data_IF_459967555955
#
_entry.id   IF_459967555955
#
_cell.length_a   1.000
_cell.length_b   1.000
_cell.length_c   1.000
_cell.angle_alpha   90.00
_cell.angle_beta   90.00
_cell.angle_gamma   90.00
#
_symmetry.space_group_name_H-M   'P 1'
#
loop_
_entity.id
_entity.type
_entity.pdbx_description
1 polymer ?
#
# COMPACT_ATOMS: atom_id res chain seq x y z
N UNK A 1 -22.18 8.59 16.06
CA UNK A 1 -21.42 7.05 16.01
C UNK A 1 -19.89 7.78 16.20
N UNK A 2 -18.53 7.40 16.21
CA UNK A 2 -17.31 7.79 15.47
C UNK A 2 -16.62 6.59 14.54
N UNK A 3 -16.33 7.57 12.98
CA UNK A 3 -16.16 6.96 12.08
C UNK A 3 -15.15 6.21 11.86
N UNK A 4 -14.93 5.15 11.65
CA UNK A 4 -14.19 4.35 10.91
C UNK A 4 -13.21 4.93 10.00
N UNK A 5 -11.88 5.25 9.66
CA UNK A 5 -11.02 5.83 8.50
C UNK A 5 -10.40 4.27 7.97
N UNK A 6 -11.00 4.14 6.77
CA UNK A 6 -10.45 3.31 5.67
C UNK A 6 -9.67 3.53 4.84
N UNK A 7 -8.23 3.53 4.52
CA UNK A 7 -6.84 3.51 3.91
C UNK A 7 -7.64 2.93 3.09
N UNK A 8 -7.87 2.66 1.88
CA UNK A 8 -7.72 1.53 0.63
C UNK A 8 -6.42 1.83 -0.31
N UNK A 9 -5.53 1.13 -0.43
CA UNK A 9 -4.68 1.05 -1.38
C UNK A 9 -4.64 -0.37 -2.64
N UNK A 10 -3.71 -0.19 -3.41
CA UNK A 10 -3.05 -1.08 -3.95
C UNK A 10 -1.25 -1.06 -4.29
N UNK A 11 -0.73 -2.11 -4.56
CA UNK A 11 0.36 -2.12 -5.16
C UNK A 11 0.29 -3.18 -6.28
N UNK A 12 1.31 -2.36 -7.38
CA UNK A 12 1.16 -2.67 -8.85
C UNK A 12 2.37 -3.19 -9.05
N UNK A 13 3.19 -4.06 -9.74
CA UNK A 13 4.37 -4.48 -10.01
C UNK A 13 4.17 -5.51 -10.71
N UNK A 14 4.95 -5.39 -12.26
CA UNK A 14 5.50 -6.47 -12.70
C UNK A 14 6.87 -6.94 -13.02
N UNK A 15 7.33 -7.82 -13.24
CA UNK A 15 8.89 -7.67 -12.89
C UNK A 15 9.93 -7.34 -14.14
N UNK A 16 10.62 -7.06 -14.45
CA UNK A 16 11.41 -6.61 -15.61
C UNK A 16 11.63 -8.11 -16.26
N UNK A 17 11.30 -8.25 -17.40
CA UNK A 17 11.54 -9.54 -18.51
C UNK A 17 10.45 -9.98 -18.38
N UNK A 18 9.02 -9.54 -18.10
CA UNK A 18 8.12 -9.88 -18.42
C UNK A 18 7.76 -10.07 -19.48
N UNK A 19 7.08 -10.59 -20.11
CA UNK A 19 6.99 -11.25 -21.86
C UNK A 19 5.52 -9.83 -21.48
N UNK A 20 6.07 -8.84 -22.69
CA UNK A 20 4.78 -7.81 -23.31
C UNK A 20 3.50 -7.95 -23.49
N UNK A 21 2.42 -9.46 -23.44
CA UNK A 21 1.72 -9.98 -23.81
C UNK A 21 1.54 -9.94 -22.14
N UNK A 22 1.70 -10.47 -21.38
CA UNK A 22 1.36 -10.64 -19.70
C UNK A 22 1.38 -9.11 -19.60
N UNK A 23 2.18 -8.47 -19.53
CA UNK A 23 2.12 -6.57 -19.53
C UNK A 23 0.79 -6.14 -19.85
N UNK A 24 0.09 -6.11 -20.85
CA UNK A 24 -0.97 -5.71 -21.47
C UNK A 24 -2.40 -6.48 -20.94
N UNK A 25 -1.88 -7.83 -21.08
CA UNK A 25 -2.87 -8.68 -20.26
C UNK A 25 -3.71 -8.03 -18.45
N UNK A 26 -2.46 -8.17 -18.03
CA UNK A 26 -2.68 -7.09 -16.72
C UNK A 26 -2.97 -5.51 -16.90
N UNK A 27 -2.57 -4.98 -17.79
CA UNK A 27 -3.46 -3.54 -18.12
C UNK A 27 -4.73 -3.74 -18.29
N UNK A 28 -5.20 -4.08 -19.28
CA UNK A 28 -6.73 -4.69 -19.02
C UNK A 28 -7.56 -5.19 -18.19
N UNK A 29 -7.04 -6.54 -18.03
CA UNK A 29 -7.55 -6.92 -16.77
C UNK A 29 -8.11 -6.45 -15.51
N UNK A 30 -7.01 -5.75 -15.20
CA UNK A 30 -7.20 -5.57 -13.76
C UNK A 30 -6.39 -4.18 -13.45
N UNK A 31 -5.58 -3.24 -14.20
CA UNK A 31 -5.06 -1.74 -13.59
C UNK A 31 -6.17 -0.81 -14.70
N UNK A 32 -6.12 -0.91 -15.68
CA UNK A 32 -7.60 0.11 -16.56
C UNK A 32 -8.88 -0.45 -15.65
N UNK A 33 -9.09 -1.47 -15.19
CA UNK A 33 -10.53 -1.51 -14.75
C UNK A 33 -10.72 -0.56 -13.23
N UNK A 34 -9.15 -0.91 -12.74
CA UNK A 34 -9.67 -0.56 -11.38
C UNK A 34 -9.69 0.70 -11.19
N UNK A 35 -9.01 1.76 -12.38
CA UNK A 35 -8.68 2.84 -12.52
C UNK A 35 -9.96 3.52 -12.83
N UNK A 36 -10.31 3.05 -13.80
CA UNK A 36 -11.49 3.50 -14.46
C UNK A 36 -13.05 3.59 -14.08
N UNK A 37 -13.32 2.16 -12.88
CA UNK A 37 -14.27 2.34 -12.30
C UNK A 37 -14.05 3.26 -11.22
N UNK A 38 -12.53 3.64 -10.67
CA UNK A 38 -12.69 3.97 -8.95
C UNK A 38 -12.78 5.65 -9.59
N UNK A 39 -12.57 5.66 -10.84
CA UNK A 39 -12.73 7.21 -11.37
C UNK A 39 -14.43 7.91 -11.18
N UNK A 40 -15.07 6.78 -11.22
CA UNK A 40 -16.24 6.95 -11.40
C UNK A 40 -16.77 7.08 -9.87
N UNK A 41 -16.05 6.81 -8.61
CA UNK A 41 -16.09 7.08 -7.19
C UNK A 41 -15.68 8.38 -6.84
N UNK A 42 -15.68 9.37 -6.79
CA UNK A 42 -14.94 10.25 -6.88
C UNK A 42 -14.74 10.70 -5.09
N UNK A 43 -16.10 10.09 -4.29
CA UNK A 43 -16.22 10.12 -2.99
C UNK A 43 -15.26 9.03 -2.26
N UNK A 44 -14.57 8.16 -3.24
CA UNK A 44 -13.68 7.20 -2.62
C UNK A 44 -12.03 7.22 -2.60
N UNK A 45 -11.46 7.61 -1.93
CA UNK A 45 -10.04 7.97 -1.61
C UNK A 45 -9.08 6.77 -1.45
N UNK A 46 -7.89 6.45 -2.71
CA UNK A 46 -6.81 5.34 -2.47
C UNK A 46 -5.64 6.25 -2.61
N UNK A 47 -4.63 4.98 -2.17
CA UNK A 47 -3.19 5.13 -2.23
C UNK A 47 -3.03 4.25 -2.96
N UNK A 48 -2.20 4.22 -4.15
CA UNK A 48 -1.95 3.69 -4.66
C UNK A 48 -0.48 3.78 -5.09
N UNK A 49 0.50 2.73 -5.24
CA UNK A 49 1.83 2.20 -5.55
C UNK A 49 1.59 1.68 -6.87
N UNK A 50 2.41 1.92 -7.86
CA UNK A 50 3.37 1.58 -9.36
C UNK A 50 4.71 1.61 -9.31
N UNK A 51 5.65 0.55 -9.52
CA UNK A 51 6.92 0.34 -9.31
C UNK A 51 7.10 1.18 -10.58
N UNK A 52 8.63 2.03 -10.75
CA UNK A 52 8.56 2.39 -11.73
C UNK A 52 9.00 2.34 -13.36
N UNK A 53 9.06 0.96 -13.07
CA UNK A 53 9.43 0.19 -14.61
C UNK A 53 8.09 0.32 -14.97
N UNK A 54 6.85 -0.44 -14.36
CA UNK A 54 5.90 -0.71 -14.91
C UNK A 54 5.16 0.91 -15.49
N UNK A 55 5.09 1.72 -14.45
CA UNK A 55 5.33 3.65 -14.69
C UNK A 55 5.64 3.46 -16.65
N UNK A 56 7.02 3.56 -16.41
CA UNK A 56 7.34 3.69 -17.70
C UNK A 56 7.01 2.82 -19.33
N UNK A 57 6.63 2.01 -19.08
CA UNK A 57 6.22 0.98 -19.71
C UNK A 57 4.66 1.18 -19.83
N UNK A 58 3.87 1.80 -19.02
CA UNK A 58 1.97 2.49 -19.16
C UNK A 58 2.42 4.18 -20.09
N UNK A 59 3.70 4.53 -19.58
CA UNK A 59 3.89 6.01 -20.76
C UNK A 59 4.18 5.65 -21.59
N UNK A 60 4.81 4.66 -22.24
CA UNK A 60 4.93 4.43 -23.40
C UNK A 60 3.93 3.71 -24.22
N UNK A 61 3.23 3.16 -23.61
CA UNK A 61 2.15 1.90 -24.06
C UNK A 61 0.32 2.48 -23.93
N UNK A 62 0.50 3.14 -22.96
CA UNK A 62 -0.87 3.57 -22.75
C UNK A 62 -0.98 4.67 -21.70
N UNK A 63 -0.24 6.15 -22.58
CA UNK A 63 -0.45 7.93 -21.99
C UNK A 63 -1.86 7.79 -21.40
N UNK A 64 -2.96 7.62 -21.97
CA UNK A 64 -4.49 8.06 -21.58
C UNK A 64 -3.91 7.48 -20.42
N UNK A 65 -4.02 6.34 -19.73
CA UNK A 65 -4.00 5.51 -18.34
C UNK A 65 -2.97 6.66 -17.53
N UNK A 66 -2.49 7.12 -18.15
CA UNK A 66 -1.26 8.07 -17.28
C UNK A 66 -1.81 9.66 -16.75
N UNK A 67 -2.56 10.27 -17.65
CA UNK A 67 -3.56 11.01 -18.19
C UNK A 67 -4.46 11.04 -16.84
N UNK A 68 -5.42 10.07 -16.93
CA UNK A 68 -6.39 9.93 -16.13
C UNK A 68 -5.82 9.44 -14.37
N UNK A 69 -4.49 8.98 -14.31
CA UNK A 69 -4.12 8.87 -12.83
C UNK A 69 -3.62 10.31 -12.58
N UNK A 70 -3.39 11.62 -13.71
CA UNK A 70 -2.77 12.18 -13.26
C UNK A 70 -3.93 13.29 -12.62
N UNK A 71 -5.19 13.45 -13.95
CA UNK A 71 -6.58 13.92 -13.51
C UNK A 71 -6.72 13.81 -11.82
N UNK A 72 -6.75 12.48 -11.80
CA UNK A 72 -7.53 11.73 -10.09
C UNK A 72 -6.58 12.61 -8.89
N UNK A 73 -4.71 12.26 -9.40
CA UNK A 73 -4.17 12.65 -8.32
C UNK A 73 -4.51 14.34 -8.35
N UNK A 74 -4.32 15.35 -9.11
CA UNK A 74 -5.15 16.77 -9.18
C UNK A 74 -5.65 16.93 -8.63
N UNK A 75 -6.79 16.21 -8.26
CA UNK A 75 -8.29 16.31 -7.62
C UNK A 75 -8.26 15.47 -6.40
N UNK A 76 -7.08 15.17 -5.80
CA UNK A 76 -6.73 14.51 -4.49
C UNK A 76 -7.67 13.28 -3.73
N UNK A 77 -8.12 12.36 -5.29
CA UNK A 77 -8.73 11.20 -4.79
C UNK A 77 -7.99 10.26 -4.71
N UNK A 78 -6.84 10.10 -5.10
CA UNK A 78 -5.52 9.40 -5.49
C UNK A 78 -4.34 10.30 -4.80
N UNK A 79 -3.37 9.27 -3.95
CA UNK A 79 -2.50 9.50 -3.47
C UNK A 79 -1.46 8.24 -3.93
N UNK A 80 -0.36 8.52 -4.54
CA UNK A 80 0.45 7.93 -5.76
C UNK A 80 1.48 8.13 -4.41
N UNK A 81 2.12 6.82 -4.22
CA UNK A 81 3.24 5.89 -3.13
C UNK A 81 4.31 5.77 -3.83
N UNK A 82 5.41 6.37 -3.29
CA UNK A 82 6.80 5.98 -3.54
C UNK A 82 6.99 4.60 -3.43
N UNK A 83 8.32 4.51 -3.57
CA UNK A 83 8.92 3.25 -2.75
C UNK A 83 10.19 3.09 -3.89
N UNK A 84 10.98 1.83 -4.11
CA UNK A 84 12.03 1.44 -5.17
C UNK A 84 11.58 1.30 -6.20
N UNK A 85 12.65 2.58 -7.35
CA UNK A 85 11.76 1.89 -8.94
C UNK A 85 11.78 0.63 -9.50
N UNK A 86 12.56 -0.09 -9.27
CA UNK A 86 12.61 -1.54 -9.72
C UNK A 86 11.81 -2.38 -8.62
N UNK A 87 11.36 -2.15 -8.13
CA UNK A 87 10.70 -2.71 -6.43
C UNK A 87 11.54 -3.66 -5.92
N UNK A 88 12.72 -3.56 -6.02
CA UNK A 88 13.37 -4.48 -5.18
C UNK A 88 13.69 -4.09 -3.84
N UNK A 89 14.23 -5.11 -2.73
CA UNK A 89 13.80 -5.45 -1.47
C UNK A 89 14.96 -4.57 -0.77
N UNK A 90 14.39 -3.42 -0.09
CA UNK A 90 15.09 -2.02 0.41
C UNK A 90 16.61 -2.67 1.04
N UNK A 91 15.90 -3.26 2.16
CA UNK A 91 17.15 -4.00 2.95
C UNK A 91 18.15 -4.94 2.91
N UNK A 92 18.14 -5.20 1.64
CA UNK A 92 19.12 -5.90 0.61
C UNK A 92 19.93 -4.99 -0.26
N UNK A 93 20.09 -3.64 -0.22
CA UNK A 93 20.45 -2.49 -1.13
C UNK A 93 21.70 -1.79 -0.18
N UNK A 94 22.83 -1.45 -0.66
CA UNK A 94 23.49 -0.73 0.23
C UNK A 94 22.48 0.70 0.20
N UNK A 95 23.21 1.24 1.07
CA UNK A 95 22.33 2.88 1.25
C UNK A 95 22.10 3.45 0.44
N UNK A 96 22.85 3.82 -0.16
CA UNK A 96 23.65 4.80 -1.69
C UNK A 96 22.62 3.87 -2.49
N UNK A 97 22.07 2.77 -3.24
CA UNK A 97 21.21 2.35 -3.56
C UNK A 97 20.17 2.47 -3.38
N UNK A 98 19.84 2.22 -2.04
CA UNK A 98 18.17 2.45 -1.97
C UNK A 98 17.79 3.77 -1.98
N UNK A 99 18.60 4.92 -1.33
CA UNK A 99 18.10 6.32 -1.85
C UNK A 99 18.05 6.65 -3.24
N UNK A 100 19.10 5.87 -3.92
CA UNK A 100 19.04 6.08 -5.71
C UNK A 100 17.74 5.45 -6.39
N UNK A 101 17.24 4.09 -5.88
CA UNK A 101 15.74 3.47 -6.03
C UNK A 101 14.67 4.50 -6.16
N UNK A 102 14.55 4.92 -4.73
CA UNK A 102 13.43 6.02 -4.05
C UNK A 102 13.87 7.25 -4.73
N UNK A 103 14.81 7.47 -4.98
CA UNK A 103 14.81 9.30 -5.76
C UNK A 103 14.04 9.13 -7.42
N UNK A 104 14.68 7.85 -7.70
CA UNK A 104 14.55 7.75 -9.05
C UNK A 104 12.97 7.42 -9.66
N UNK A 105 12.30 6.76 -8.57
CA UNK A 105 10.76 6.62 -8.61
C UNK A 105 10.30 8.18 -8.18
N UNK A 106 10.63 8.82 -6.88
CA UNK A 106 10.27 10.16 -6.35
C UNK A 106 10.33 11.22 -8.07
N UNK A 107 11.30 11.02 -8.62
CA UNK A 107 11.60 12.15 -9.72
C UNK A 107 10.84 11.82 -11.02
N UNK A 108 10.46 10.55 -11.26
CA UNK A 108 9.49 10.22 -11.83
C UNK A 108 7.94 10.44 -11.80
N UNK A 109 7.93 10.44 -10.87
CA UNK A 109 6.46 11.13 -10.06
C UNK A 109 5.92 11.99 -9.74
N UNK A 110 7.39 12.73 -9.60
CA UNK A 110 7.33 14.40 -9.64
C UNK A 110 7.24 14.93 -11.03
N UNK A 111 7.45 14.23 -11.73
CA UNK A 111 8.10 15.03 -13.62
C UNK A 111 6.28 14.69 -13.96
N UNK A 112 5.88 13.51 -13.78
CA UNK A 112 4.62 13.24 -14.48
C UNK A 112 3.40 13.38 -14.01
N UNK A 113 3.36 13.64 -12.73
CA UNK A 113 2.13 14.04 -11.75
C UNK A 113 2.08 15.34 -10.94
N UNK A 114 3.21 16.60 -11.05
CA UNK A 114 3.54 17.47 -10.31
C UNK A 114 3.66 17.50 -8.79
N UNK A 115 3.25 16.18 -8.12
CA UNK A 115 3.57 16.12 -6.67
C UNK A 115 4.58 15.19 -6.00
N UNK A 116 5.27 14.92 -5.14
CA UNK A 116 6.12 14.25 -4.34
C UNK A 116 5.53 13.63 -3.33
N UNK A 117 5.47 12.04 -4.35
CA UNK A 117 5.37 11.32 -2.81
C UNK A 117 5.83 11.25 -1.44
N UNK A 118 4.48 11.26 -0.70
CA UNK A 118 4.85 11.28 0.94
C UNK A 118 5.11 10.20 1.59
N UNK A 119 4.46 8.69 0.85
CA UNK A 119 4.45 7.44 1.83
C UNK A 119 5.64 6.85 0.61
N UNK A 120 5.87 5.27 1.25
CA UNK A 120 6.67 4.60 0.69
C UNK A 120 5.98 3.42 0.79
N UNK A 121 5.91 2.37 -0.43
CA UNK A 121 5.20 0.89 -0.34
C UNK A 121 6.67 0.37 0.09
N UNK A 122 6.83 -0.51 0.36
CA UNK A 122 8.13 -1.02 0.68
C UNK A 122 7.49 -2.69 -0.04
N UNK A 123 8.02 -3.40 -0.77
CA UNK A 123 7.79 -5.06 -1.34
C UNK A 123 8.26 -6.05 -0.11
N UNK A 124 6.94 -6.95 -0.36
CA UNK A 124 7.10 -8.00 0.47
C UNK A 124 7.17 -7.47 2.18
N UNK A 125 6.58 -6.73 2.67
CA UNK A 125 7.31 -5.71 3.97
C UNK A 125 8.07 -5.89 4.28
N UNK A 126 9.50 -5.63 3.74
CA UNK A 126 10.70 -6.53 4.09
C UNK A 126 11.38 -5.57 5.18
N UNK A 127 11.41 -5.24 5.64
CA UNK A 127 11.64 -4.65 7.26
C UNK A 127 13.30 -4.46 6.90
N UNK A 128 13.67 -3.47 8.17
CA UNK A 128 15.36 -3.51 9.14
C UNK A 128 14.78 -2.12 9.61
N UNK A 129 15.32 -2.01 10.63
CA UNK A 129 15.16 -0.71 11.29
C UNK A 129 15.73 0.86 10.85
N UNK A 130 17.01 0.33 9.98
CA UNK A 130 18.14 1.27 9.66
C UNK A 130 16.97 1.99 7.64
N UNK A 131 15.62 1.29 7.41
CA UNK A 131 15.12 1.96 6.48
C UNK A 131 14.32 3.16 6.81
N UNK A 132 14.14 3.19 8.55
CA UNK A 132 13.46 4.40 8.99
C UNK A 132 14.27 5.48 8.53
N UNK A 133 14.94 6.15 8.81
CA UNK A 133 16.20 6.80 8.60
C UNK A 133 16.44 7.19 6.84
N UNK A 134 16.58 6.11 6.45
CA UNK A 134 16.41 5.93 4.44
C UNK A 134 15.39 7.03 4.10
N UNK A 135 14.17 5.74 4.25
CA UNK A 135 12.96 6.56 3.90
C UNK A 135 13.04 8.38 4.20
N UNK A 136 12.99 8.05 5.39
CA UNK A 136 12.71 9.97 6.21
C UNK A 136 13.70 10.27 5.39
N UNK A 137 14.84 10.54 4.82
CA UNK A 137 16.02 11.08 3.68
C UNK A 137 15.79 11.04 2.98
N UNK A 138 14.89 10.47 2.08
CA UNK A 138 14.25 10.37 0.84
C UNK A 138 13.05 10.85 0.83
N UNK A 139 12.74 12.21 2.39
CA UNK A 139 11.51 12.50 2.24
C UNK A 139 10.05 11.63 2.35
N UNK A 140 10.46 10.80 2.81
CA UNK A 140 8.56 9.94 2.93
C UNK A 140 8.61 10.35 4.46
N UNK A 141 7.30 10.60 4.97
CA UNK A 141 6.81 10.66 6.11
C UNK A 141 6.20 9.40 6.69
N UNK A 142 5.86 8.30 5.54
CA UNK A 142 5.59 6.91 6.41
C UNK A 142 5.17 5.82 5.66
N UNK A 143 5.33 4.61 6.09
CA UNK A 143 5.15 3.18 5.33
C UNK A 143 4.18 2.82 5.79
N UNK A 144 4.11 1.25 4.88
CA UNK A 144 3.31 0.12 5.84
C UNK A 144 4.16 -1.01 6.19
N UNK A 145 3.21 -1.66 7.72
CA UNK A 145 4.03 -2.68 7.71
C UNK A 145 2.45 -3.65 8.14
N UNK A 146 2.83 -4.92 7.49
CA UNK A 146 1.39 -6.09 8.51
C UNK A 146 1.16 -6.09 9.86
N UNK A 147 0.15 -6.17 10.50
CA UNK A 147 -0.30 -6.62 11.45
C UNK A 147 0.62 -7.67 12.29
N UNK A 148 1.41 -8.42 11.41
CA UNK A 148 1.95 -9.10 12.16
C UNK A 148 3.70 -9.06 12.72
N UNK A 149 3.96 -7.50 11.80
CA UNK A 149 5.01 -6.88 12.47
C UNK A 149 4.69 -5.98 13.70
N UNK A 150 3.60 -5.83 13.63
CA UNK A 150 2.63 -5.08 14.92
C UNK A 150 2.98 -5.63 15.89
N UNK A 151 2.25 -6.97 15.62
CA UNK A 151 2.17 -8.13 16.84
C UNK A 151 3.83 -8.49 17.56
N UNK A 152 4.56 -8.63 16.45
CA UNK A 152 6.29 -8.72 16.95
C UNK A 152 6.72 -7.91 17.67
N UNK A 153 6.34 -6.58 17.27
CA UNK A 153 6.92 -5.37 18.32
C UNK A 153 6.09 -5.31 19.31
N UNK A 154 5.59 -6.38 20.13
CA UNK A 154 4.48 -6.62 21.43
C UNK A 154 2.87 -5.70 21.26
N UNK A 155 2.93 -5.73 20.28
CA UNK A 155 1.44 -4.92 20.27
C UNK A 155 0.29 -6.19 20.49
N UNK A 156 -0.40 -5.97 21.49
CA UNK A 156 -1.82 -6.55 21.41
C UNK A 156 -3.09 -6.13 20.40
N UNK A 157 -3.79 -6.90 20.54
CA UNK A 157 -5.05 -6.71 19.21
C UNK A 157 -5.87 -5.93 19.43
N UNK A 158 -6.02 -4.59 20.49
CA UNK A 158 -6.67 -3.84 20.36
C UNK A 158 -5.80 -2.02 20.23
N UNK A 159 -4.13 -2.25 19.79
CA UNK A 159 -3.32 -1.24 19.47
C UNK A 159 -2.48 -1.06 18.08
N UNK A 160 -3.12 -1.57 17.37
CA UNK A 160 -2.73 -1.64 15.97
C UNK A 160 -3.90 -1.02 14.81
N UNK A 161 -4.77 -0.34 15.48
CA UNK A 161 -5.99 0.84 14.66
C UNK A 161 -5.20 2.28 14.67
N UNK A 162 -4.32 2.42 14.90
CA UNK A 162 -3.73 3.79 14.45
C UNK A 162 -1.84 3.98 13.68
N UNK A 163 -1.87 4.32 12.80
CA UNK A 163 -0.49 4.86 12.56
C UNK A 163 0.30 4.92 14.03
N UNK A 164 1.95 4.29 14.30
CA UNK A 164 2.79 4.41 15.14
C UNK A 164 4.00 5.44 14.25
N UNK A 165 5.05 6.03 15.46
CA UNK A 165 6.06 6.15 15.09
C UNK A 165 7.17 4.96 15.37
N UNK A 166 8.29 5.00 14.38
CA UNK A 166 9.53 4.04 14.27
C UNK A 166 10.64 5.63 14.45
N UNK A 167 11.76 4.71 14.69
CA UNK A 167 12.88 6.06 14.73
C UNK A 167 14.04 5.44 14.24
N UNK A 168 15.16 5.81 13.87
CA UNK A 168 16.86 5.58 13.78
C UNK A 168 17.10 6.86 13.42
N UNK A 169 18.25 7.03 14.13
CA UNK A 169 19.62 8.36 13.98
C UNK A 169 18.63 9.42 13.99
N UNK A 170 17.92 9.58 15.03
CA UNK A 170 17.19 10.50 15.20
C UNK A 170 15.95 11.09 14.19
N UNK A 171 15.49 10.07 13.64
CA UNK A 171 14.57 10.52 12.10
C UNK A 171 13.49 9.32 12.26
N UNK A 172 12.08 10.09 12.72
CA UNK A 172 11.34 9.77 13.03
C UNK A 172 10.54 9.42 11.70
N UNK A 173 9.65 8.00 11.42
CA UNK A 173 9.31 7.52 10.24
C UNK A 173 7.31 7.26 11.09
N UNK A 174 6.28 7.02 10.23
CA UNK A 174 4.94 6.93 10.69
C UNK A 174 5.13 5.46 10.26
N UNK A 175 4.22 4.46 11.08
CA UNK A 175 4.12 3.21 9.62
C UNK A 175 2.82 2.81 10.46
N UNK A 176 2.17 2.25 9.26
CA UNK A 176 0.44 2.50 9.23
C UNK A 176 0.16 0.63 9.17
N UNK A 177 -0.46 0.28 10.08
CA UNK A 177 -0.78 -1.29 10.18
C UNK A 177 -1.74 -1.48 9.21
N UNK A 178 -1.46 -2.63 7.95
CA UNK A 178 -1.74 -3.51 6.75
C UNK A 178 -2.82 -4.09 7.34
N UNK A 179 -3.90 -4.37 7.47
CA UNK A 179 -4.78 -5.94 7.99
C UNK A 179 -4.57 -6.61 6.44
N UNK A 180 -4.16 -7.91 6.43
CA UNK A 180 -4.54 -8.81 5.60
C UNK A 180 -5.85 -9.73 5.75
N UNK A 181 -6.38 -8.42 5.26
CA UNK A 181 -8.15 -8.92 5.09
C UNK A 181 -7.81 -9.61 3.29
N UNK A 182 -8.13 -10.42 2.98
CA UNK A 182 -8.62 -10.82 2.01
C UNK A 182 -9.56 -10.67 1.72
N UNK A 183 -9.30 -8.94 0.86
CA UNK A 183 -10.79 -8.31 0.24
C UNK A 183 -10.79 -9.00 -1.22
N UNK A 184 -11.98 -9.98 -0.11
CA UNK A 184 -12.86 -10.51 -1.33
C UNK A 184 -13.93 -9.68 -1.85
N UNK A 185 -13.27 -8.93 -2.76
CA UNK A 185 -14.18 -7.68 -3.03
C UNK A 185 -15.25 -8.58 -4.01
N UNK A 186 -16.06 -9.02 -3.52
CA UNK A 186 -17.18 -10.06 -3.76
C UNK A 186 -18.12 -10.18 -2.90
N UNK A 187 -17.37 -10.53 -1.70
CA UNK A 187 -18.46 -10.91 -0.39
C UNK A 187 -17.82 -9.97 0.87
N UNK A 188 -18.89 -8.98 1.04
CA UNK A 188 -18.70 -8.25 1.86
C UNK A 188 -18.45 -8.36 3.26
N UNK A 189 -17.71 -9.71 3.13
CA UNK A 189 -17.56 -10.55 4.52
C UNK A 189 -16.43 -10.61 5.32
N UNK A 190 -15.29 -10.05 4.41
CA UNK A 190 -13.79 -9.59 5.07
C UNK A 190 -13.88 -8.48 5.60
N UNK A 191 -13.92 -7.48 4.88
CA UNK A 191 -14.15 -5.98 5.41
C UNK A 191 -15.55 -6.40 6.39
N UNK A 192 -16.22 -6.59 6.43
CA UNK A 192 -18.07 -6.57 7.44
C UNK A 192 -16.95 -6.88 8.38
N UNK A 193 -16.46 -8.08 8.95
CA UNK A 193 -15.97 -8.39 10.10
C UNK A 193 -14.80 -7.96 10.72
N UNK A 194 -14.22 -7.08 9.42
CA UNK A 194 -12.93 -6.23 10.17
C UNK A 194 -13.86 -4.99 10.93
N UNK A 195 -15.01 -4.45 10.12
CA UNK A 195 -15.54 -2.96 11.09
C UNK A 195 -16.35 -3.41 11.71
N UNK A 196 -16.79 -4.73 11.75
CA UNK A 196 -17.36 -5.24 13.01
C UNK A 196 -16.57 -5.38 14.70
N UNK A 197 -15.53 -5.92 13.93
CA UNK A 197 -14.57 -5.68 15.46
C UNK A 197 -13.79 -4.91 15.76
N UNK A 198 -13.99 -3.77 14.96
CA UNK A 198 -13.51 -2.08 15.08
C UNK A 198 -14.87 -1.80 15.88
N UNK A 199 -16.08 -1.57 15.29
CA UNK A 199 -17.17 -1.36 16.08
C UNK A 199 -17.13 -1.75 17.55
N UNK A 200 -16.77 -3.35 17.60
CA UNK A 200 -16.86 -3.71 19.41
C UNK A 200 -15.94 -3.46 20.54
N UNK A 201 -14.71 -2.61 19.69
CA UNK A 201 -14.00 -2.28 20.45
C UNK A 201 -14.32 -0.80 21.17
N UNK A 202 -14.50 -0.46 22.29
CA UNK A 202 -15.11 0.67 22.89
C UNK A 202 -13.47 1.14 23.58
N UNK A 203 -13.53 2.68 23.57
CA UNK A 203 -12.15 3.36 23.67
C UNK A 203 -11.57 3.77 22.49
N UNK A 204 -11.35 3.77 21.04
CA UNK A 204 -10.83 4.01 20.28
C UNK A 204 -11.21 5.67 19.33
N UNK A 205 -10.52 6.19 19.55
CA UNK A 205 -10.63 7.53 18.85
C UNK A 205 -10.23 7.26 17.45
N UNK A 206 -11.46 7.73 16.05
CA UNK A 206 -11.06 7.50 14.94
C UNK A 206 -10.00 6.14 14.45
N UNK A 207 -10.38 4.88 14.97
CA UNK A 207 -9.61 3.76 14.23
C UNK A 207 -9.39 3.98 12.92
N UNK A 208 -8.19 3.58 12.72
CA UNK A 208 -7.96 3.30 11.06
C UNK A 208 -7.56 2.02 10.84
N UNK A 209 -8.48 1.53 9.50
CA UNK A 209 -7.99 0.20 8.90
C UNK A 209 -7.23 0.49 7.61
N UNK A 210 -6.54 -0.45 7.49
CA UNK A 210 -5.26 0.12 6.14
C UNK A 210 -5.54 -1.19 5.32
N UNK A 211 -5.93 -1.19 4.08
CA UNK A 211 -6.03 -2.46 3.39
C UNK A 211 -5.58 -2.35 1.73
N UNK A 212 -4.41 -3.34 1.52
CA UNK A 212 -3.90 -3.05 0.38
C UNK A 212 -3.81 -4.15 -0.49
N UNK A 213 -4.70 -3.94 -1.72
CA UNK A 213 -4.80 -5.43 -2.53
C UNK A 213 -3.03 -5.14 -3.46
N UNK A 214 -2.93 -6.40 -3.54
CA UNK A 214 -1.90 -6.40 -4.98
C UNK A 214 -2.67 -6.06 -6.43
N UNK A 215 -2.43 -5.41 -7.18
CA UNK A 215 -2.96 -5.18 -8.59
C UNK A 215 -3.47 -5.93 -9.56
N UNK A 216 -2.72 -6.74 -9.25
CA UNK A 216 -2.48 -8.17 -10.39
C UNK A 216 -3.73 -9.39 -9.57
N UNK A 217 -4.15 -9.47 -8.43
CA UNK A 217 -4.99 -10.18 -7.66
C UNK A 217 -6.34 -9.77 -8.36
N UNK A 218 -6.56 -8.81 -9.21
CA UNK A 218 -7.92 -8.16 -9.48
C UNK A 218 -8.78 -9.29 -10.02
N UNK A 219 -8.02 -9.58 -11.41
CA UNK A 219 -7.86 -11.16 -12.13
C UNK A 219 -8.78 -12.65 -11.39
N UNK A 220 -7.98 -12.22 -10.80
CA UNK A 220 -7.94 -13.61 -9.90
C UNK A 220 -8.80 -13.65 -8.76
N UNK A 221 -9.36 -12.53 -8.36
CA UNK A 221 -10.78 -12.49 -7.49
C UNK A 221 -12.33 -12.03 -8.40
N UNK A 222 -11.76 -11.60 -9.32
CA UNK A 222 -13.12 -11.30 -10.77
C UNK A 222 -13.26 -12.82 -10.85
N UNK A 223 -11.88 -13.59 -11.44
CA UNK A 223 -12.98 -15.03 -12.06
C UNK A 223 -13.47 -16.13 -10.75
N UNK A 224 -13.38 -15.78 -9.60
CA UNK A 224 -14.06 -16.62 -8.74
C UNK A 224 -15.01 -16.17 -8.14
N UNK A 225 -15.55 -14.62 -8.82
CA UNK A 225 -16.70 -14.01 -8.00
C UNK A 225 -18.18 -14.72 -9.22
N UNK A 226 -19.15 -14.19 -9.19
CA UNK A 226 -20.50 -14.22 -10.01
C UNK A 226 -20.26 -13.12 -11.11
N UNK A 227 -19.66 -12.38 -11.07
CA UNK A 227 -19.56 -11.22 -11.94
C UNK A 227 -19.71 -11.51 -13.04
N UNK A 228 -19.90 -10.93 -14.21
CA UNK A 228 -19.73 -11.22 -15.64
C UNK A 228 -18.27 -10.05 -15.95
N UNK A 229 -17.69 -9.52 -15.31
CA UNK A 229 -16.58 -8.76 -15.50
C UNK A 229 -15.64 -7.95 -14.93
N UNK A 230 -14.20 -7.58 -14.39
CA UNK A 230 -14.11 -6.92 -13.96
C UNK A 230 -14.60 -5.55 -13.45
N UNK A 231 -14.78 -4.78 -14.30
CA UNK A 231 -15.60 -4.01 -13.83
C UNK A 231 -17.23 -3.97 -12.99
N UNK A 232 -17.64 -4.86 -13.47
CA UNK A 232 -18.97 -4.95 -12.57
C UNK A 232 -18.53 -5.39 -11.22
N UNK A 233 -17.40 -6.39 -11.15
CA UNK A 233 -16.77 -6.95 -9.88
C UNK A 233 -16.48 -5.64 -8.83
N UNK A 234 -15.92 -4.66 -9.45
CA UNK A 234 -15.05 -3.55 -8.72
C UNK A 234 -16.05 -2.55 -8.63
N UNK A 235 -16.86 -1.99 -9.32
CA UNK A 235 -18.57 -1.40 -9.28
C UNK A 235 -19.11 -1.82 -8.07
N UNK A 236 -19.44 -2.89 -7.96
CA UNK A 236 -19.87 -3.44 -6.42
C UNK A 236 -19.25 -3.29 -5.32
N UNK A 237 -18.12 -3.44 -5.68
CA UNK A 237 -17.23 -3.03 -4.61
C UNK A 237 -17.18 -1.81 -4.11
N UNK A 238 -16.70 -1.39 -4.70
CA UNK A 238 -17.03 0.60 -4.49
C UNK A 238 -18.33 1.26 -4.16
N UNK A 239 -19.32 0.34 -4.44
CA UNK A 239 -20.82 0.75 -4.10
C UNK A 239 -20.82 0.14 -2.54
N UNK A 240 -20.33 -0.84 -2.14
CA UNK A 240 -20.49 -1.40 -0.59
C UNK A 240 -19.64 -0.75 0.12
N UNK A 241 -18.65 -0.30 -0.12
CA UNK A 241 -17.70 0.84 0.39
C UNK A 241 -18.46 2.22 1.09
N UNK A 242 -19.38 2.97 -0.74
CA UNK A 242 -20.23 3.86 0.03
C UNK A 242 -21.11 3.92 0.58
N UNK A 243 -21.66 2.24 0.11
CA UNK A 243 -22.82 2.00 1.37
C UNK A 243 -22.65 2.53 2.76
N UNK A 244 -21.82 1.77 3.39
CA UNK A 244 -20.87 1.82 4.43
C UNK A 244 -20.60 3.51 4.92
N UNK A 245 -20.57 4.60 4.37
CA UNK A 245 -20.06 5.58 4.64
C UNK A 245 -21.09 6.27 6.08
N UNK A 246 -22.31 6.15 6.43
CA UNK A 246 -22.40 6.25 7.68
C UNK A 246 -21.66 5.89 8.80
N UNK A 247 -21.02 5.00 8.51
CA UNK A 247 -19.84 4.25 9.51
C UNK A 247 -18.52 4.75 9.04
N UNK A 248 -17.70 4.54 8.18
CA UNK A 248 -16.57 4.60 7.56
C UNK A 248 -16.61 5.83 6.77
N UNK A 249 -15.40 6.35 6.38
CA UNK A 249 -15.35 7.10 5.27
C UNK A 249 -13.74 7.18 4.99
N UNK A 250 -13.18 7.09 3.77
CA UNK A 250 -12.07 6.87 2.90
C UNK A 250 -11.19 7.72 2.62
N UNK A 251 -9.49 7.55 3.69
CA UNK A 251 -9.03 8.89 3.25
C UNK A 251 -7.68 8.23 3.12
N UNK A 252 -6.88 9.52 2.50
CA UNK A 252 -5.65 9.31 2.47
C UNK A 252 -4.72 9.13 3.42
N UNK A 253 -3.34 7.79 3.31
CA UNK A 253 -2.32 8.31 4.60
C UNK A 253 -1.85 9.84 4.90
N UNK A 254 -1.40 10.34 4.30
CA UNK A 254 -0.98 11.78 4.21
C UNK A 254 -2.21 12.51 5.21
N UNK A 255 -3.43 12.15 4.26
CA UNK A 255 -4.51 13.52 4.91
C UNK A 255 -4.59 12.70 6.58
N UNK A 256 -4.83 11.10 7.22
CA UNK A 256 -5.36 10.97 8.38
C UNK A 256 -3.67 11.73 9.11
N UNK A 257 -2.51 11.29 8.66
CA UNK A 257 -1.50 11.98 9.61
C UNK A 257 -1.49 12.66 9.94
N UNK A 258 -2.23 14.06 9.21
CA UNK A 258 -1.82 15.32 9.46
C UNK A 258 -2.93 15.60 10.76
N UNK A 259 -3.87 15.03 10.67
CA UNK A 259 -4.89 14.86 11.84
C UNK A 259 -4.68 14.25 13.04
N UNK A 260 -3.63 13.88 13.09
CA UNK A 260 -3.44 13.03 14.35
C UNK A 260 -2.24 13.83 15.05
N UNK A 261 -3.04 13.69 16.24
CA UNK A 261 -2.46 14.50 17.94
C UNK A 261 -1.29 13.84 18.27
N UNK A 262 -1.22 12.43 18.75
CA UNK A 262 -0.68 11.96 19.61
C UNK A 262 0.08 10.53 18.57
N UNK A 263 0.88 10.09 18.86
CA UNK A 263 1.37 9.26 18.43
C UNK A 263 2.21 8.07 19.32
N UNK A 264 1.74 6.88 19.35
CA UNK A 264 2.87 5.25 20.04
C UNK A 264 3.93 5.42 19.73
N UNK A 265 5.06 5.65 20.12
CA UNK A 265 6.05 5.06 19.51
C UNK A 265 7.08 3.50 19.79
N UNK A 266 7.21 3.39 18.77
CA UNK A 266 8.18 1.23 18.85
C UNK A 266 9.31 1.17 17.95
N UNK A 267 9.78 0.06 18.15
CA UNK A 267 10.62 -0.45 17.62
C UNK A 267 9.90 -1.60 16.82
N UNK A 268 10.08 -1.75 15.49
CA UNK A 268 9.54 -2.40 14.56
C UNK A 268 10.91 -3.71 14.61
N UNK A 269 11.30 -5.31 14.98
CA UNK A 269 12.36 -5.86 14.69
C UNK A 269 12.47 -6.44 13.31
N UNK A 270 13.47 -6.70 12.49
CA UNK A 270 13.34 -7.03 11.26
C UNK A 270 12.54 -8.42 10.38
N UNK A 271 12.14 -8.26 9.44
CA UNK A 271 10.84 -9.01 9.17
C UNK A 271 10.53 -8.97 7.57
N UNK A 272 9.35 -10.01 6.99
CA UNK A 272 9.44 -9.77 5.97
C UNK A 272 8.23 -10.71 5.53
N UNK A 273 7.28 -10.69 5.04
CA UNK A 273 5.90 -11.83 4.55
C UNK A 273 6.66 -13.07 4.53
N UNK A 274 5.72 -14.02 5.51
CA UNK A 274 6.10 -15.60 5.47
C UNK A 274 6.31 -15.76 4.01
N UNK A 275 5.71 -15.82 3.11
CA UNK A 275 6.19 -16.35 1.75
C UNK A 275 7.78 -15.93 1.67
N UNK A 276 8.01 -14.90 1.93
CA UNK A 276 9.50 -14.31 1.41
C UNK A 276 10.52 -15.09 2.45
N UNK A 277 10.02 -15.35 3.94
CA UNK A 277 11.03 -16.31 4.44
C UNK A 277 10.90 -17.42 4.66
N UNK A 278 9.54 -17.97 3.88
CA UNK A 278 9.92 -19.45 3.46
C UNK A 278 10.57 -19.92 2.32
N UNK A 279 10.52 -18.71 1.38
CA UNK A 279 11.56 -19.37 0.01
C UNK A 279 12.89 -19.38 -0.07
N UNK A 280 13.33 -19.69 1.66
CA UNK A 280 15.13 -19.54 1.88
C UNK A 280 16.20 -18.61 1.82
N UNK A 281 15.48 -17.46 1.00
CA UNK A 281 16.19 -16.58 0.86
C UNK A 281 17.12 -15.74 2.41
N UNK A 282 16.03 -16.07 3.07
CA UNK A 282 16.47 -15.60 4.65
C UNK A 282 17.43 -16.76 5.42
N UNK A 283 17.13 -17.95 5.01
CA UNK A 283 18.07 -18.48 5.16
C UNK A 283 19.40 -18.76 5.28
N UNK A 284 19.81 -18.48 4.24
CA UNK A 284 20.90 -18.25 3.17
C UNK A 284 21.02 -16.71 4.06
N UNK A 285 20.95 -15.80 4.03
CA UNK A 285 21.40 -14.48 4.65
C UNK A 285 21.73 -14.62 6.36
N UNK A 286 20.79 -15.56 7.13
CA UNK A 286 21.11 -15.70 8.32
C UNK A 286 22.34 -17.02 8.42
N UNK A 287 22.90 -17.80 7.39
CA UNK A 287 23.92 -18.38 7.03
C UNK A 287 25.21 -17.65 6.56
N UNK A 288 25.14 -16.89 6.22
CA UNK A 288 26.20 -16.20 5.78
C UNK A 288 26.86 -15.17 7.07
N UNK A 289 25.82 -14.46 7.76
CA UNK A 289 26.26 -13.81 8.64
C UNK A 289 26.77 -14.81 10.33
N UNK A 290 26.13 -16.05 10.24
CA UNK A 290 26.82 -16.53 11.26
C UNK A 290 28.01 -17.90 10.77
N UNK A 291 28.67 -17.68 9.72
CA UNK A 291 29.59 -18.09 8.88
C UNK A 291 30.97 -17.21 8.90
N UNK A 292 30.77 -16.36 9.87
CA UNK A 292 32.11 -15.30 9.78
C UNK A 292 32.99 -15.49 11.58
#
# INVERSE_FOLDING_TARGET
MRKTHLVLGSYNHLPEGTEESVFEETYQTCYRPFLSVLYRFPDIFASIHYSGSLLRWLESRHPEFLMLLEEMVLRKQIELLGGGFFAPLLPLLSNADRLGQIEYLTTFIRKNFGRRPRGCWIPEYAWEPSLASSLQTSGMDFTFLPVSHFRAAGFGENEYFAPVLTEDQGRALAVYPVFDCQLSFGTSLGLEETLEAVRTRHGLDHPLIAVFLAGEAVKGLWSRSVYESPDVYLEKTFTGIRKESLSMDTVTPARYLRSMRHFKRTYFPSGATERYLATGLCARLKRERSGA
#
